data_IF_652173569408
#
_entry.id   IF_652173569408
#
_cell.length_a   1.000
_cell.length_b   1.000
_cell.length_c   1.000
_cell.angle_alpha   90.00
_cell.angle_beta   90.00
_cell.angle_gamma   90.00
#
_symmetry.space_group_name_H-M   'P 1'
#
loop_
_entity.id
_entity.type
_entity.pdbx_description
1 polymer ?
#
# COMPACT_ATOMS: atom_id res chain seq x y z
N UNK A 1 1.41 25.05 11.30
CA UNK A 1 0.28 23.74 11.48
C UNK A 1 0.84 23.39 12.76
N UNK A 2 1.99 22.63 12.66
CA UNK A 2 2.48 22.17 13.91
C UNK A 2 2.82 23.25 14.91
N UNK A 3 3.47 24.39 14.61
CA UNK A 3 3.91 25.21 15.64
C UNK A 3 2.53 25.53 16.47
N UNK A 4 1.66 25.49 15.65
CA UNK A 4 -0.09 26.24 16.39
C UNK A 4 -0.79 24.31 17.15
N UNK A 5 -0.70 23.42 16.73
CA UNK A 5 -0.57 22.93 17.38
C UNK A 5 -0.08 22.54 18.53
N UNK A 6 1.25 22.43 18.80
CA UNK A 6 2.01 22.81 19.80
C UNK A 6 1.96 24.13 20.95
N UNK A 7 1.65 25.04 19.90
CA UNK A 7 1.35 26.11 21.05
C UNK A 7 -0.13 25.96 21.99
N UNK A 8 -1.29 25.26 21.28
CA UNK A 8 -2.43 24.61 21.76
C UNK A 8 -2.76 23.08 22.53
N UNK A 9 -1.53 22.38 22.54
CA UNK A 9 -1.61 21.14 23.01
C UNK A 9 -2.40 20.44 22.16
N UNK A 10 -3.24 20.29 20.85
CA UNK A 10 -3.78 19.83 20.32
C UNK A 10 -3.63 18.52 20.21
N UNK A 11 -4.34 17.68 20.59
CA UNK A 11 -3.85 16.14 20.37
C UNK A 11 -5.11 15.49 19.06
N UNK A 12 -4.49 14.63 18.45
CA UNK A 12 -5.07 13.87 17.59
C UNK A 12 -5.67 14.46 16.91
N UNK A 13 -5.08 15.58 16.08
CA UNK A 13 -5.19 16.44 15.44
C UNK A 13 -4.04 16.26 14.01
N UNK A 14 -4.52 16.52 12.75
CA UNK A 14 -3.56 15.74 11.51
C UNK A 14 -3.86 16.95 10.68
N UNK A 15 -3.04 18.08 10.38
CA UNK A 15 -3.40 18.87 9.53
C UNK A 15 -2.31 18.49 8.37
N UNK A 16 -2.87 18.87 7.12
CA UNK A 16 -2.47 18.41 5.92
C UNK A 16 -3.05 19.90 5.07
N UNK A 17 -1.85 21.02 4.45
CA UNK A 17 -2.37 22.02 3.62
C UNK A 17 -3.05 22.65 4.47
N UNK A 18 -4.13 22.68 3.69
CA UNK A 18 -5.71 23.38 4.21
C UNK A 18 -6.70 22.67 5.13
N UNK A 19 -6.29 21.64 5.03
CA UNK A 19 -7.27 20.75 5.34
C UNK A 19 -7.09 19.95 7.18
N UNK A 20 -7.57 20.12 8.15
CA UNK A 20 -7.02 19.84 9.29
C UNK A 20 -8.33 18.39 9.75
N UNK A 21 -7.66 17.42 10.09
CA UNK A 21 -8.69 16.20 10.79
C UNK A 21 -8.66 16.15 12.38
N UNK A 22 -9.72 16.27 13.07
CA UNK A 22 -9.79 15.85 14.39
C UNK A 22 -10.42 14.47 14.17
N UNK A 23 -9.78 13.58 15.49
CA UNK A 23 -10.39 12.89 15.70
C UNK A 23 -10.68 11.87 17.36
N UNK A 24 -11.51 11.14 17.37
CA UNK A 24 -11.03 10.74 18.75
C UNK A 24 -11.31 9.39 19.24
N UNK A 25 -11.25 8.54 20.07
CA UNK A 25 -11.02 6.98 20.24
C UNK A 25 -13.05 6.62 20.29
N UNK A 26 -13.17 7.61 20.67
CA UNK A 26 -15.09 7.52 20.70
C UNK A 26 -15.65 9.23 20.66
N UNK A 27 -16.68 9.17 20.66
CA UNK A 27 -17.41 10.34 20.63
C UNK A 27 -17.55 11.20 21.34
N UNK A 28 -17.33 10.86 22.63
CA UNK A 28 -17.01 11.55 23.91
C UNK A 28 -15.47 12.42 23.56
N UNK A 29 -14.47 11.88 23.47
CA UNK A 29 -13.11 12.17 22.92
C UNK A 29 -12.88 12.72 21.68
N UNK A 30 -13.52 12.53 20.66
CA UNK A 30 -13.46 13.41 19.56
C UNK A 30 -13.83 14.74 19.88
N UNK A 31 -15.25 15.03 20.58
CA UNK A 31 -16.13 16.03 21.19
C UNK A 31 -15.23 16.83 21.57
N UNK A 32 -14.57 16.51 22.47
CA UNK A 32 -13.44 17.21 23.44
C UNK A 32 -12.26 17.52 22.76
N UNK A 33 -11.60 16.79 21.82
CA UNK A 33 -10.75 17.52 20.87
C UNK A 33 -11.26 18.39 19.68
N UNK A 34 -12.69 18.21 19.37
CA UNK A 34 -13.12 19.28 18.59
C UNK A 34 -13.19 20.37 19.34
N UNK A 35 -13.48 20.49 20.20
CA UNK A 35 -14.08 21.62 21.33
C UNK A 35 -12.51 22.66 21.46
N UNK A 36 -11.52 21.94 21.64
CA UNK A 36 -10.02 22.05 22.26
C UNK A 36 -9.65 23.08 20.83
N UNK A 37 -9.59 22.13 19.67
CA UNK A 37 -9.57 22.71 18.31
C UNK A 37 -10.23 24.20 17.82
N UNK A 38 -11.56 24.37 18.36
CA UNK A 38 -12.52 25.12 17.91
C UNK A 38 -12.05 26.75 18.91
N UNK A 39 -11.73 26.23 19.69
CA UNK A 39 -11.30 27.44 20.69
C UNK A 39 -9.90 27.73 19.95
N UNK A 40 -9.09 27.25 19.97
CA UNK A 40 -7.52 27.71 19.73
C UNK A 40 -8.07 28.18 18.21
N UNK A 41 -8.50 28.08 17.23
CA UNK A 41 -9.01 28.47 15.93
C UNK A 41 -9.43 30.18 16.11
N UNK A 42 -10.28 29.95 17.25
CA UNK A 42 -11.23 31.55 17.09
C UNK A 42 -9.73 32.49 17.97
N UNK A 43 -8.97 31.59 18.42
CA UNK A 43 -7.91 32.37 19.58
C UNK A 43 -7.13 32.98 18.20
N UNK A 44 -7.01 32.48 16.99
CA UNK A 44 -6.10 33.03 16.54
C UNK A 44 -6.77 33.80 15.09
N UNK A 45 -7.71 33.98 15.07
CA UNK A 45 -8.95 34.55 14.10
C UNK A 45 -9.10 33.50 12.92
N UNK A 46 -8.60 32.04 12.91
CA UNK A 46 -9.18 31.30 12.10
C UNK A 46 -10.90 31.01 11.89
N UNK A 47 -10.61 31.07 10.45
CA UNK A 47 -12.41 30.47 10.40
C UNK A 47 -12.71 29.46 9.67
N UNK A 48 -13.09 28.48 9.59
CA UNK A 48 -13.87 27.69 8.90
C UNK A 48 -14.73 27.40 7.94
N UNK A 49 -14.89 26.58 7.15
CA UNK A 49 -15.81 26.76 5.80
C UNK A 49 -16.75 25.93 6.28
N UNK A 50 -17.92 26.27 6.90
CA UNK A 50 -18.97 25.20 7.43
C UNK A 50 -19.41 24.27 6.30
N UNK A 51 -19.69 24.84 5.11
CA UNK A 51 -20.43 23.77 3.82
C UNK A 51 -19.62 23.06 3.34
N UNK A 52 -17.93 22.87 3.41
CA UNK A 52 -16.74 22.14 3.26
C UNK A 52 -16.68 20.67 4.67
N UNK A 53 -17.09 21.39 6.04
CA UNK A 53 -16.48 20.35 7.41
C UNK A 53 -17.48 19.69 7.00
N UNK A 54 -17.04 18.46 7.75
CA UNK A 54 -17.64 17.03 8.11
C UNK A 54 -17.78 17.23 9.34
N UNK A 55 -18.12 16.21 10.11
CA UNK A 55 -18.50 16.52 11.49
C UNK A 55 -18.98 14.65 12.01
N UNK A 56 -18.61 14.52 13.26
CA UNK A 56 -19.01 13.48 13.50
C UNK A 56 -18.81 11.85 12.88
N UNK A 57 -18.41 12.10 11.97
CA UNK A 57 -18.44 10.88 10.61
C UNK A 57 -17.31 9.60 11.29
N UNK A 58 -17.89 8.41 11.23
CA UNK A 58 -17.24 7.39 11.04
C UNK A 58 -16.31 6.77 9.77
N UNK A 59 -16.57 7.15 8.43
CA UNK A 59 -15.91 6.97 7.80
C UNK A 59 -15.46 8.77 6.96
N UNK A 60 -14.38 8.94 6.21
CA UNK A 60 -13.46 10.00 5.86
C UNK A 60 -12.77 9.60 4.23
N UNK A 61 -13.31 10.52 3.39
CA UNK A 61 -12.53 10.78 1.90
C UNK A 61 -11.34 11.38 2.02
N UNK A 62 -9.86 11.83 2.37
CA UNK A 62 -9.02 11.81 2.36
C UNK A 62 -8.17 11.67 1.19
N UNK A 63 -7.68 12.33 0.57
CA UNK A 63 -5.93 12.67 -0.27
C UNK A 63 -6.19 11.14 -1.00
N UNK A 64 -7.51 10.81 -1.53
CA UNK A 64 -7.99 9.74 -2.33
C UNK A 64 -7.98 7.97 -1.64
N UNK A 65 -7.98 8.64 -0.50
CA UNK A 65 -8.51 7.52 0.60
C UNK A 65 -9.75 7.23 0.85
N UNK A 66 -10.53 6.32 0.92
CA UNK A 66 -11.74 6.66 1.92
C UNK A 66 -11.55 5.82 3.37
N UNK A 67 -11.30 6.16 4.26
CA UNK A 67 -10.88 5.89 5.35
C UNK A 67 -11.51 5.18 6.34
N UNK A 68 -12.22 4.22 6.72
CA UNK A 68 -12.59 3.88 7.76
C UNK A 68 -12.08 2.95 8.98
N UNK A 69 -12.66 3.14 9.92
CA UNK A 69 -12.51 2.06 11.28
C UNK A 69 -11.35 1.22 10.97
N UNK A 70 -10.03 0.98 10.88
CA UNK A 70 -8.82 -0.17 10.74
C UNK A 70 -8.87 -0.63 9.43
N UNK A 71 -9.45 0.00 8.40
CA UNK A 71 -9.78 -0.45 7.09
C UNK A 71 -9.03 1.08 5.90
N UNK A 72 -8.43 1.60 5.11
CA UNK A 72 -8.30 2.29 4.03
C UNK A 72 -8.44 1.70 2.92
N UNK A 73 -9.69 2.36 2.18
CA UNK A 73 -10.05 1.77 0.61
C UNK A 73 -9.53 3.36 0.16
N UNK A 74 -9.62 2.24 -1.70
CA UNK A 74 -10.00 3.86 -2.41
C UNK A 74 -10.65 4.70 -2.19
N UNK A 75 -10.82 5.86 -2.72
CA UNK A 75 -11.56 6.74 -2.31
C UNK A 75 -12.60 6.56 -3.93
N UNK A 76 -13.64 6.01 -4.19
CA UNK A 76 -14.85 6.00 -5.05
C UNK A 76 -15.11 6.44 -5.77
N UNK A 77 -15.51 8.13 -5.26
CA UNK A 77 -15.47 9.01 -6.80
C UNK A 77 -14.49 8.88 -7.84
N UNK A 78 -12.78 8.95 -6.69
CA UNK A 78 -11.72 9.22 -7.26
C UNK A 78 -11.82 7.55 -8.69
N UNK A 79 -11.65 6.61 -7.89
CA UNK A 79 -11.72 5.71 -8.83
C UNK A 79 -12.99 5.17 -9.53
N UNK A 80 -14.41 5.86 -9.65
CA UNK A 80 -15.30 5.80 -10.74
C UNK A 80 -14.89 5.74 -12.63
N UNK A 81 -13.93 6.65 -12.62
CA UNK A 81 -13.72 6.59 -14.25
C UNK A 81 -13.06 5.44 -14.71
N UNK A 82 -12.11 5.08 -13.82
CA UNK A 82 -11.83 3.67 -13.74
C UNK A 82 -12.06 2.37 -13.93
N UNK A 83 -13.07 2.08 -13.17
CA UNK A 83 -14.18 1.31 -13.09
C UNK A 83 -15.47 1.33 -14.40
N UNK A 84 -15.64 2.55 -14.64
CA UNK A 84 -16.32 2.71 -15.75
C UNK A 84 -16.12 2.17 -17.08
N UNK A 85 -14.42 2.43 -17.19
CA UNK A 85 -14.09 1.69 -18.58
C UNK A 85 -14.43 0.79 -19.18
N UNK A 86 -14.63 1.00 -20.62
CA UNK A 86 -15.46 0.65 -21.49
C UNK A 86 -13.84 -0.71 -21.97
N UNK A 87 -14.04 -1.57 -22.10
CA UNK A 87 -13.25 -2.90 -22.68
C UNK A 87 -12.29 -2.37 -23.95
N UNK A 88 -10.97 -2.15 -23.47
CA UNK A 88 -10.04 -1.48 -24.78
C UNK A 88 -10.31 -2.37 -25.97
N UNK A 89 -10.64 -1.69 -27.03
CA UNK A 89 -10.59 -1.89 -28.71
C UNK A 89 -9.54 -1.68 -29.62
N UNK A 90 -8.48 -1.11 -28.75
CA UNK A 90 -7.58 -0.87 -29.70
C UNK A 90 -5.75 -1.09 -28.45
N UNK A 91 -4.87 -1.49 -29.05
CA UNK A 91 -3.33 -1.50 -28.13
C UNK A 91 -2.78 -0.07 -27.21
N UNK A 92 -3.37 1.21 -28.20
CA UNK A 92 -3.06 2.38 -27.38
C UNK A 92 -4.06 2.86 -26.10
N UNK A 93 -5.14 2.13 -26.22
CA UNK A 93 -6.59 2.29 -25.34
C UNK A 93 -6.04 1.08 -24.03
N UNK A 94 -5.99 0.32 -24.47
CA UNK A 94 -5.17 -0.92 -23.78
C UNK A 94 -3.82 -0.87 -22.77
N UNK A 95 -2.88 -0.17 -23.55
CA UNK A 95 -1.35 0.30 -22.95
C UNK A 95 -2.06 1.35 -21.80
N UNK A 96 -2.69 2.35 -22.32
CA UNK A 96 -3.34 3.53 -21.68
C UNK A 96 -4.01 2.86 -20.00
N UNK A 97 -4.65 2.17 -20.33
CA UNK A 97 -5.68 1.59 -19.29
C UNK A 97 -4.74 1.09 -18.12
N UNK A 98 -3.53 0.03 -18.76
CA UNK A 98 -2.54 -0.64 -17.86
C UNK A 98 -1.67 0.05 -16.56
N UNK A 99 -1.29 0.93 -17.53
CA UNK A 99 -1.02 2.52 -16.69
C UNK A 99 -1.66 3.14 -15.85
N UNK A 100 -2.57 3.11 -15.99
CA UNK A 100 -3.92 3.58 -14.91
C UNK A 100 -3.78 2.36 -13.88
N UNK A 101 -4.32 1.26 -14.55
CA UNK A 101 -4.29 0.03 -13.52
C UNK A 101 -2.66 0.02 -12.57
N UNK A 102 -1.85 0.52 -13.00
CA UNK A 102 -0.58 0.05 -12.38
C UNK A 102 -0.13 1.37 -11.44
N UNK A 103 -0.93 2.51 -11.54
CA UNK A 103 -0.89 3.50 -10.56
C UNK A 103 -1.47 3.62 -9.34
N UNK A 104 -2.66 2.92 -9.21
CA UNK A 104 -3.41 3.20 -8.40
C UNK A 104 -2.85 1.96 -7.32
N UNK A 105 -2.09 1.12 -7.62
CA UNK A 105 -1.34 0.62 -6.91
C UNK A 105 -2.23 -0.79 -5.86
N UNK A 106 -3.32 -0.97 -6.07
CA UNK A 106 -4.43 -1.45 -4.88
C UNK A 106 -4.00 -2.77 -5.02
N UNK A 107 -3.48 -3.38 -6.22
CA UNK A 107 -4.17 -4.75 -6.84
C UNK A 107 -2.96 -5.87 -6.39
N UNK A 108 -3.18 -6.85 -6.19
CA UNK A 108 -1.59 -8.05 -5.18
C UNK A 108 -1.60 -8.34 -6.45
N UNK A 109 -0.33 -8.61 -6.44
CA UNK A 109 0.16 -9.44 -7.86
C UNK A 109 -0.36 -8.85 -8.99
N UNK A 110 -0.50 -7.35 -8.84
CA UNK A 110 -0.77 -6.54 -10.34
C UNK A 110 0.14 -7.32 -11.71
N UNK A 111 1.12 -7.37 -11.43
CA UNK A 111 1.97 -7.64 -12.79
C UNK A 111 2.13 -9.39 -13.42
N UNK A 112 1.36 -9.92 -12.24
CA UNK A 112 0.91 -11.39 -12.92
C UNK A 112 -0.48 -11.11 -13.61
N UNK A 113 -1.77 -10.65 -13.08
CA UNK A 113 -3.10 -10.10 -13.34
C UNK A 113 -3.06 -9.49 -14.70
N UNK A 114 -2.13 -8.67 -14.90
CA UNK A 114 -2.38 -7.67 -15.90
C UNK A 114 -1.13 -8.57 -17.10
N UNK A 115 -0.66 -9.59 -16.92
CA UNK A 115 0.41 -10.28 -17.91
C UNK A 115 -0.87 -10.96 -19.15
N UNK A 116 -1.72 -11.22 -19.00
CA UNK A 116 -2.64 -11.92 -20.40
C UNK A 116 -2.89 -10.38 -21.22
N UNK A 117 -2.94 -9.13 -20.81
CA UNK A 117 -3.05 -8.06 -21.49
C UNK A 117 -2.04 -6.99 -22.11
N UNK A 118 -1.01 -7.39 -21.10
CA UNK A 118 0.18 -6.75 -21.86
C UNK A 118 0.70 -7.24 -22.99
N UNK A 119 0.51 -8.58 -23.50
CA UNK A 119 0.79 -9.53 -24.70
C UNK A 119 -0.37 -9.65 -25.70
N UNK A 120 -1.40 -8.63 -25.60
CA UNK A 120 -2.26 -8.58 -26.97
C UNK A 120 -1.84 -7.84 -27.96
N UNK A 121 -2.19 -8.86 -29.16
CA UNK A 121 -1.29 -8.15 -30.22
C UNK A 121 -2.20 -7.82 -31.50
N UNK A 122 -3.77 -8.40 -31.29
CA UNK A 122 -4.54 -8.62 -31.79
C UNK A 122 -6.63 -7.90 -31.08
N UNK A 123 -6.97 -7.69 -32.09
CA UNK A 123 -8.56 -6.82 -31.21
C UNK A 123 -9.66 -7.46 -32.39
N UNK A 124 -10.64 -7.67 -31.55
CA UNK A 124 -10.77 -7.51 -30.24
C UNK A 124 -10.39 -8.50 -29.04
N UNK A 125 -10.44 -8.60 -27.84
CA UNK A 125 -9.40 -9.19 -27.03
C UNK A 125 -10.85 -9.95 -26.64
N UNK A 126 -9.45 -11.40 -26.10
CA UNK A 126 -10.22 -12.57 -26.35
C UNK A 126 -11.65 -13.28 -25.56
N UNK A 127 -11.73 -13.93 -25.12
CA UNK A 127 -13.15 -14.14 -23.35
C UNK A 127 -11.81 -14.40 -22.36
N UNK A 128 -10.11 -14.94 -22.54
CA UNK A 128 -9.88 -14.85 -21.32
C UNK A 128 -9.12 -13.23 -20.77
N UNK A 129 -8.67 -12.34 -21.99
CA UNK A 129 -8.16 -10.83 -21.60
C UNK A 129 -9.52 -10.42 -21.32
N UNK A 130 -10.48 -10.17 -21.96
CA UNK A 130 -11.78 -9.61 -20.90
C UNK A 130 -12.04 -10.02 -19.42
N UNK A 131 -12.06 -11.05 -19.70
CA UNK A 131 -11.80 -11.90 -17.89
C UNK A 131 -10.85 -10.91 -16.94
N UNK A 132 -9.65 -11.51 -17.36
CA UNK A 132 -8.51 -10.82 -17.03
C UNK A 132 -9.12 -9.30 -16.43
N UNK A 133 -9.21 -8.39 -17.67
CA UNK A 133 -9.73 -6.99 -17.71
C UNK A 133 -11.09 -6.48 -16.33
N UNK A 134 -11.78 -7.51 -16.51
CA UNK A 134 -13.10 -7.80 -15.66
C UNK A 134 -12.87 -8.06 -14.30
N UNK A 135 -11.60 -8.73 -14.16
CA UNK A 135 -11.63 -9.13 -12.82
C UNK A 135 -10.72 -8.35 -12.15
N UNK A 136 -10.15 -7.19 -13.14
CA UNK A 136 -9.20 -6.32 -12.52
C UNK A 136 -10.03 -5.37 -11.84
N UNK A 137 -10.90 -4.85 -12.69
CA UNK A 137 -12.02 -3.73 -11.83
C UNK A 137 -12.94 -4.46 -10.85
N UNK A 138 -13.01 -5.76 -10.79
CA UNK A 138 -13.49 -5.93 -9.45
C UNK A 138 -12.73 -6.06 -8.27
N UNK A 139 -11.60 -6.29 -8.59
CA UNK A 139 -10.21 -6.60 -7.24
C UNK A 139 -10.51 -5.36 -7.14
N UNK A 140 -10.62 -4.20 -8.07
CA UNK A 140 -9.48 -2.78 -7.48
C UNK A 140 -11.32 -1.93 -6.51
N UNK A 141 -12.50 -2.44 -7.77
CA UNK A 141 -13.44 -1.82 -6.68
C UNK A 141 -13.93 -2.54 -5.34
N UNK A 142 -13.28 -3.85 -4.96
CA UNK A 142 -12.93 -4.32 -3.56
C UNK A 142 -11.73 -4.23 -3.33
N UNK A 143 -11.34 -3.36 -3.54
CA UNK A 143 -9.85 -3.26 -2.43
C UNK A 143 -9.88 -2.22 -1.68
N UNK A 144 -9.43 -2.08 -0.07
CA UNK A 144 -9.26 -2.37 1.20
C UNK A 144 -8.08 -2.40 2.42
N UNK A 145 -7.23 -1.74 2.36
CA UNK A 145 -5.95 -2.74 3.00
C UNK A 145 -6.34 -2.49 4.84
N UNK A 146 -5.38 -3.11 5.64
CA UNK A 146 -5.41 -2.80 6.71
C UNK A 146 -4.58 -1.56 7.11
N UNK A 147 -4.58 -0.57 8.03
CA UNK A 147 -4.07 0.81 8.43
C UNK A 147 -3.23 -0.31 9.23
N UNK A 148 -1.78 0.56 9.35
CA UNK A 148 -0.65 0.24 10.06
C UNK A 148 -0.86 0.13 11.12
N UNK A 149 -0.85 -1.06 12.33
CA UNK A 149 -0.31 -0.76 13.51
C UNK A 149 0.79 -1.00 13.95
N UNK A 150 1.04 0.29 15.20
CA UNK A 150 2.57 0.46 15.52
C UNK A 150 3.20 -0.83 16.40
N UNK A 151 2.09 -1.26 17.06
CA UNK A 151 2.69 -2.48 17.74
C UNK A 151 2.55 -3.81 17.41
N UNK A 152 1.91 -3.95 16.28
CA UNK A 152 2.15 -5.32 15.43
C UNK A 152 3.72 -4.98 14.40
N UNK A 153 4.52 -5.87 14.49
CA UNK A 153 5.66 -6.44 13.91
C UNK A 153 5.30 -6.73 12.06
N UNK A 154 6.01 -5.66 11.25
CA UNK A 154 5.57 -6.24 9.69
C UNK A 154 6.15 -7.49 9.33
N UNK A 155 5.40 -8.17 8.34
CA UNK A 155 5.85 -9.14 7.55
C UNK A 155 5.64 -8.70 6.21
N UNK A 156 7.40 -9.09 5.55
CA UNK A 156 7.00 -9.12 4.18
C UNK A 156 7.19 -10.52 3.69
N UNK A 157 5.98 -10.98 2.07
CA UNK A 157 6.12 -11.96 1.86
C UNK A 157 6.70 -11.56 0.11
N UNK A 158 7.55 -12.29 -0.23
CA UNK A 158 7.75 -12.12 -1.46
C UNK A 158 7.90 -13.10 -2.39
N UNK A 159 7.43 -13.10 -3.67
CA UNK A 159 7.40 -14.10 -4.37
C UNK A 159 7.52 -13.60 -6.17
N UNK A 160 8.48 -14.33 -6.78
CA UNK A 160 9.14 -14.35 -8.24
C UNK A 160 8.20 -14.93 -8.99
N UNK A 161 7.97 -14.59 -10.29
CA UNK A 161 7.61 -15.70 -11.53
C UNK A 161 8.43 -15.34 -12.66
N UNK A 162 8.42 -16.15 -13.86
CA UNK A 162 9.39 -15.66 -14.79
C UNK A 162 9.43 -14.37 -15.59
N UNK A 163 8.16 -13.75 -15.36
CA UNK A 163 8.09 -12.27 -16.00
C UNK A 163 7.61 -11.43 -14.77
N UNK A 164 7.61 -11.31 -13.94
CA UNK A 164 7.14 -10.79 -12.91
C UNK A 164 7.71 -11.11 -11.35
N UNK A 165 8.35 -9.83 -10.48
CA UNK A 165 8.41 -10.52 -9.36
C UNK A 165 7.31 -9.35 -8.49
N UNK A 166 6.76 -9.83 -7.16
CA UNK A 166 5.47 -9.78 -6.09
C UNK A 166 6.24 -9.34 -4.79
N UNK A 167 5.64 -8.57 -4.41
CA UNK A 167 5.68 -8.31 -2.88
C UNK A 167 4.09 -7.99 -1.89
N UNK A 168 4.21 -8.23 -0.87
CA UNK A 168 2.77 -7.89 -0.01
C UNK A 168 4.07 -7.79 1.54
N UNK A 169 3.43 -5.89 1.96
CA UNK A 169 3.75 -5.86 2.98
C UNK A 169 2.44 -6.50 4.22
N UNK A 170 2.36 -7.20 5.07
CA UNK A 170 1.30 -7.32 6.05
C UNK A 170 1.38 -7.31 7.53
N UNK A 171 0.46 -7.35 8.40
CA UNK A 171 0.49 -7.02 9.82
C UNK A 171 -0.35 -8.11 10.20
N UNK A 172 -0.14 -9.10 11.05
CA UNK A 172 -0.91 -10.13 11.21
C UNK A 172 -1.41 -11.13 9.90
N UNK A 173 -1.14 -11.14 9.01
CA UNK A 173 -1.82 -11.87 8.09
C UNK A 173 -2.46 -10.60 7.18
N UNK A 174 -2.91 -9.24 7.58
CA UNK A 174 -3.88 -8.30 6.82
C UNK A 174 -3.04 -7.60 5.75
N UNK A 175 -2.85 -7.64 4.82
CA UNK A 175 -2.04 -6.46 3.92
C UNK A 175 -2.53 -5.13 4.09
N UNK A 176 -0.94 -4.39 4.39
CA UNK A 176 -1.00 -2.99 4.58
C UNK A 176 -0.19 -2.71 2.78
N UNK A 177 0.63 -2.76 2.56
CA UNK A 177 1.07 -2.11 0.94
C UNK A 177 1.45 -3.94 0.18
N UNK A 178 1.40 -3.51 -0.64
CA UNK A 178 1.89 -4.37 -2.16
C UNK A 178 2.75 -3.28 -3.31
N UNK A 179 3.67 -4.77 -4.10
CA UNK A 179 4.47 -4.66 -4.58
C UNK A 179 4.88 -5.16 -5.87
N UNK A 180 4.05 -5.00 -6.73
CA UNK A 180 4.62 -5.82 -8.01
C UNK A 180 5.53 -4.78 -9.82
N UNK A 181 6.28 -5.57 -10.46
CA UNK A 181 7.07 -5.24 -11.26
C UNK A 181 6.96 -6.06 -12.04
N UNK A 182 6.85 -6.04 -13.48
CA UNK A 182 6.98 -6.78 -14.38
C UNK A 182 8.19 -6.99 -15.14
N UNK A 183 8.77 -8.20 -15.39
CA UNK A 183 10.61 -7.98 -15.32
C UNK A 183 10.65 -7.65 -16.92
N UNK A 184 11.67 -6.61 -17.19
CA UNK A 184 12.22 -6.00 -18.74
C UNK A 184 13.45 -6.82 -18.83
N UNK A 185 13.41 -6.88 -20.01
CA UNK A 185 15.23 -7.47 -20.61
C UNK A 185 15.64 -8.10 -20.29
N UNK A 186 17.20 -7.72 -19.56
CA UNK A 186 18.08 -8.88 -18.58
C UNK A 186 17.43 -9.56 -17.68
N UNK A 187 16.53 -9.18 -17.37
CA UNK A 187 15.69 -9.43 -15.80
C UNK A 187 14.71 -10.40 -16.08
N UNK A 188 14.32 -10.67 -17.25
CA UNK A 188 13.48 -12.13 -17.68
C UNK A 188 14.70 -13.11 -17.30
N UNK A 189 15.74 -13.13 -17.56
CA UNK A 189 17.02 -13.97 -18.07
C UNK A 189 17.36 -14.47 -16.34
N UNK A 190 17.14 -13.37 -15.32
CA UNK A 190 17.76 -13.52 -13.67
C UNK A 190 17.61 -15.20 -13.65
N UNK A 191 18.18 -15.55 -12.78
CA UNK A 191 17.55 -16.85 -12.30
C UNK A 191 16.51 -16.88 -10.76
N UNK A 192 15.84 -17.46 -10.89
CA UNK A 192 14.63 -17.65 -10.24
C UNK A 192 15.31 -17.08 -8.53
N UNK A 193 16.62 -17.57 -7.92
CA UNK A 193 17.21 -16.74 -7.13
C UNK A 193 17.60 -15.66 -7.21
N UNK A 194 17.62 -14.86 -8.42
CA UNK A 194 17.86 -13.56 -8.19
C UNK A 194 16.82 -12.62 -8.54
N UNK A 195 15.71 -13.42 -9.46
CA UNK A 195 14.55 -12.47 -9.51
C UNK A 195 13.71 -12.54 -7.99
N UNK A 196 13.75 -13.44 -7.07
CA UNK A 196 13.14 -13.21 -5.29
C UNK A 196 14.03 -12.60 -4.79
N UNK A 197 15.57 -12.35 -5.04
CA UNK A 197 16.17 -11.68 -4.28
C UNK A 197 16.01 -9.80 -4.86
N UNK A 198 15.86 -10.04 -5.90
CA UNK A 198 15.39 -8.22 -6.69
C UNK A 198 14.15 -8.01 -6.01
N UNK A 199 13.01 -9.04 -5.73
CA UNK A 199 11.74 -9.08 -4.62
C UNK A 199 11.78 -8.42 -3.81
N UNK A 200 12.43 -8.85 -3.09
CA UNK A 200 12.72 -8.71 -1.64
C UNK A 200 13.90 -7.23 -1.72
N UNK A 201 14.86 -6.63 -2.23
CA UNK A 201 15.52 -5.21 -2.42
C UNK A 201 14.45 -4.53 -2.89
N UNK A 202 13.81 -4.48 -3.76
CA UNK A 202 12.63 -3.41 -4.50
C UNK A 202 11.83 -3.00 -3.49
N UNK A 203 11.13 -4.29 -2.85
CA UNK A 203 10.21 -4.08 -1.78
C UNK A 203 10.46 -3.56 -0.36
N UNK A 204 11.90 -3.87 0.33
CA UNK A 204 11.91 -3.65 0.96
C UNK A 204 12.33 -2.07 1.21
N UNK A 205 13.42 -1.72 -0.36
CA UNK A 205 13.26 -0.34 -0.59
C UNK A 205 12.33 0.69 -0.87
N UNK A 206 11.21 0.09 -1.31
CA UNK A 206 9.99 0.95 -1.55
C UNK A 206 9.44 1.10 0.25
N UNK A 207 9.60 0.17 1.06
CA UNK A 207 8.73 0.38 2.21
C UNK A 207 9.80 0.49 2.80
N UNK A 208 10.86 1.38 2.50
CA UNK A 208 11.66 1.48 3.64
C UNK A 208 11.44 2.52 4.82
N UNK A 209 10.46 3.61 4.61
CA UNK A 209 10.06 4.55 5.78
C UNK A 209 9.08 4.08 6.18
N UNK A 210 8.84 2.19 6.61
CA UNK A 210 7.83 1.65 7.29
C UNK A 210 8.83 0.68 7.76
N UNK A 211 9.89 0.33 7.66
CA UNK A 211 10.97 -0.84 7.85
C UNK A 211 11.58 -0.29 8.53
N UNK A 212 12.42 0.84 8.44
CA UNK A 212 13.72 1.45 8.57
C UNK A 212 13.49 1.67 10.37
N UNK A 213 14.56 0.69 10.93
CA UNK A 213 14.27 0.92 12.50
C UNK A 213 13.51 -0.01 13.26
N UNK A 214 12.55 -0.59 12.85
CA UNK A 214 12.06 -1.63 13.00
C UNK A 214 12.24 -3.06 12.96
N UNK A 215 12.09 -3.92 13.66
CA UNK A 215 12.30 -5.45 13.38
C UNK A 215 10.89 -6.25 12.98
N UNK A 216 11.18 -6.58 11.44
CA UNK A 216 9.82 -7.58 10.59
C UNK A 216 10.26 -8.72 10.24
N UNK A 217 9.65 -9.59 10.09
CA UNK A 217 9.98 -10.99 9.31
C UNK A 217 9.68 -11.19 7.86
N UNK A 218 10.78 -11.26 7.13
CA UNK A 218 10.62 -11.30 5.83
C UNK A 218 10.42 -12.97 5.59
N UNK A 219 9.79 -13.19 4.23
CA UNK A 219 8.93 -14.93 4.39
C UNK A 219 9.20 -15.03 2.84
N UNK A 220 9.61 -15.58 2.19
CA UNK A 220 10.44 -16.12 1.04
C UNK A 220 9.82 -17.63 0.67
N UNK A 221 9.49 -18.41 -0.53
CA UNK A 221 9.58 -19.38 -1.03
C UNK A 221 10.85 -19.87 -1.59
N UNK A 222 11.66 -19.29 -1.59
CA UNK A 222 13.33 -19.75 -2.11
C UNK A 222 14.33 -19.89 -1.21
N UNK A 223 14.24 -21.38 -1.29
CA UNK A 223 15.60 -21.48 0.12
C UNK A 223 16.68 -21.11 0.09
N UNK A 224 17.35 -20.90 -1.11
CA UNK A 224 18.75 -20.34 -1.58
C UNK A 224 18.52 -18.99 -0.69
N UNK A 225 17.60 -18.14 -1.55
CA UNK A 225 17.70 -17.00 -0.77
C UNK A 225 17.86 -16.75 1.03
N UNK A 226 16.99 -17.71 1.60
CA UNK A 226 16.77 -17.40 3.01
C UNK A 226 18.20 -18.24 3.64
N UNK A 227 18.53 -18.57 2.90
CA UNK A 227 20.05 -19.37 3.44
C UNK A 227 21.60 -18.15 3.22
N UNK A 228 21.10 -17.42 2.10
CA UNK A 228 22.06 -16.59 1.37
C UNK A 228 22.30 -15.21 2.85
N UNK A 229 20.67 -14.29 3.20
CA UNK A 229 21.00 -13.64 4.04
C UNK A 229 21.25 -13.88 5.30
N UNK A 230 21.39 -15.38 5.63
CA UNK A 230 21.90 -15.86 7.17
C UNK A 230 23.68 -15.59 6.93
N UNK A 231 24.08 -15.25 8.17
CA UNK A 231 25.41 -14.46 8.61
C UNK A 231 26.36 -15.14 8.01
N UNK A 232 26.76 -16.72 8.40
CA UNK A 232 27.35 -17.67 7.82
C UNK A 232 27.34 -18.25 6.45
N UNK A 233 26.82 -17.95 5.48
CA UNK A 233 26.78 -17.83 4.09
C UNK A 233 27.88 -17.46 3.42
N UNK A 234 28.69 -18.16 2.68
CA UNK A 234 29.72 -17.82 1.64
C UNK A 234 28.49 -17.52 0.19
N UNK A 235 28.40 -15.93 0.10
CA UNK A 235 28.14 -15.53 -1.28
C UNK A 235 28.93 -15.40 -2.30
N UNK A 236 28.94 -16.22 -2.80
CA UNK A 236 30.01 -16.15 -4.37
C UNK A 236 29.22 -15.18 -5.71
N UNK A 237 28.00 -14.72 -5.47
CA UNK A 237 27.36 -13.86 -6.98
C UNK A 237 27.54 -12.58 -5.96
N UNK A 238 28.38 -11.91 -6.87
CA UNK A 238 28.79 -10.45 -6.47
C UNK A 238 27.18 -9.15 -6.43
N UNK A 239 26.61 -9.61 -7.40
CA UNK A 239 25.24 -9.00 -7.35
C UNK A 239 23.96 -9.03 -6.31
N UNK A 240 23.84 -10.28 -5.74
CA UNK A 240 23.85 -10.74 -4.13
C UNK A 240 24.18 -9.92 -2.86
N UNK A 241 25.68 -10.20 -3.07
CA UNK A 241 26.56 -9.51 -2.55
C UNK A 241 26.92 -8.24 -1.50
N UNK A 242 25.92 -7.42 -2.97
CA UNK A 242 26.11 -5.98 -3.23
C UNK A 242 24.51 -5.81 -2.28
N UNK A 243 23.51 -6.79 -2.79
CA UNK A 243 22.02 -6.15 -2.36
C UNK A 243 22.49 -6.79 -0.58
N UNK A 244 23.07 -7.48 0.09
CA UNK A 244 22.98 -8.10 1.26
C UNK A 244 23.80 -7.04 1.86
N UNK A 245 24.74 -6.08 1.22
CA UNK A 245 25.12 -5.23 1.72
C UNK A 245 24.14 -3.82 2.15
N UNK A 246 23.46 -3.95 1.17
CA UNK A 246 22.43 -2.46 1.00
C UNK A 246 21.14 -2.89 2.00
N UNK A 247 20.84 -4.14 2.59
CA UNK A 247 19.85 -4.36 3.44
C UNK A 247 21.18 -4.87 4.94
N UNK A 248 21.84 -4.48 4.99
CA UNK A 248 22.69 -4.38 6.36
C UNK A 248 22.23 -3.53 7.47
N UNK A 249 21.51 -2.65 6.87
CA UNK A 249 20.95 -1.34 7.92
C UNK A 249 19.53 -2.04 8.35
N UNK A 250 19.13 -3.21 8.00
CA UNK A 250 17.21 -3.41 8.02
C UNK A 250 17.69 -4.72 8.82
N UNK A 251 16.75 -4.47 10.18
CA UNK A 251 17.11 -6.07 11.27
C UNK A 251 15.41 -6.66 10.95
N UNK A 252 15.82 -7.83 10.13
CA UNK A 252 14.52 -8.96 10.32
C UNK A 252 14.69 -10.18 10.36
N UNK A 253 14.29 -11.37 10.41
CA UNK A 253 14.43 -12.51 10.28
C UNK A 253 13.96 -12.95 9.12
N UNK A 254 14.58 -13.87 8.18
CA UNK A 254 14.31 -14.52 7.31
C UNK A 254 13.90 -16.18 7.42
N UNK A 255 12.22 -16.23 6.92
CA UNK A 255 11.93 -17.49 7.06
C UNK A 255 11.43 -17.72 5.70
N UNK A 256 11.60 -19.42 5.49
CA UNK A 256 11.30 -19.75 4.22
C UNK A 256 9.64 -20.44 4.54
N UNK A 257 8.73 -20.32 3.81
CA UNK A 257 7.22 -21.14 3.63
C UNK A 257 7.55 -21.54 2.28
N UNK A 258 6.66 -23.02 2.38
CA UNK A 258 6.68 -23.27 0.98
C UNK A 258 5.19 -22.33 0.33
N UNK A 259 5.58 -22.63 -0.76
CA UNK A 259 4.83 -21.53 -1.88
C UNK A 259 3.22 -22.07 -1.44
N UNK A 260 3.08 -23.06 -1.45
CA UNK A 260 1.97 -23.55 -0.90
C UNK A 260 0.95 -22.73 0.17
N UNK A 261 1.54 -22.63 1.04
CA UNK A 261 0.84 -22.09 2.54
C UNK A 261 0.85 -20.42 2.37
N UNK A 262 1.63 -19.84 1.29
CA UNK A 262 1.56 -18.58 1.17
C UNK A 262 0.44 -17.83 0.12
N UNK A 263 -0.28 -19.08 -0.74
CA UNK A 263 -1.58 -18.83 -1.03
C UNK A 263 -3.24 -19.00 -0.80
N UNK A 264 -3.39 -19.16 0.50
CA UNK A 264 -4.07 -19.30 1.37
C UNK A 264 -4.70 -17.95 1.85
N UNK A 265 -3.94 -16.91 1.69
CA UNK A 265 -4.04 -15.35 2.92
C UNK A 265 -3.96 -14.61 2.37
N UNK A 266 -4.13 -14.06 0.65
CA UNK A 266 -4.27 -12.66 0.32
C UNK A 266 -5.04 -12.86 -0.67
N UNK A 267 -6.48 -11.89 0.03
CA UNK A 267 -7.81 -11.45 -0.91
C UNK A 267 -6.93 -9.85 -0.97
N UNK A 268 -7.04 -9.47 -1.81
CA UNK A 268 -7.05 -8.00 -2.12
C UNK A 268 -5.67 -6.78 -1.20
N UNK A 269 -6.02 -5.72 -2.00
CA UNK A 269 -5.55 -4.50 -0.71
C UNK A 269 -3.71 -3.66 -0.75
N UNK A 270 -3.93 -2.38 -1.28
CA UNK A 270 -2.57 -1.52 -1.21
C UNK A 270 -2.44 -0.26 -1.07
N UNK A 271 -2.06 0.62 -0.71
CA UNK A 271 -1.05 1.59 -1.22
C UNK A 271 -0.34 2.66 -0.23
N UNK A 272 0.96 2.94 -0.29
CA UNK A 272 1.44 4.22 0.41
C UNK A 272 1.15 5.51 0.23
N UNK A 273 0.48 5.99 1.59
CA UNK A 273 0.91 7.79 2.03
C UNK A 273 0.26 7.51 3.62
N UNK A 274 0.82 6.89 4.65
CA UNK A 274 0.24 6.60 5.55
C UNK A 274 0.84 7.11 7.07
N UNK A 275 1.36 8.07 6.75
CA UNK A 275 2.27 8.73 8.44
C UNK A 275 1.14 9.55 8.42
N UNK A 276 0.31 10.71 7.66
CA UNK A 276 -0.45 11.23 8.55
C UNK A 276 -1.77 10.28 8.55
N UNK A 277 -2.15 9.70 7.84
CA UNK A 277 -3.42 9.09 7.15
C UNK A 277 -3.51 7.65 8.63
N UNK A 278 -2.33 7.15 9.03
CA UNK A 278 -2.14 6.09 9.22
C UNK A 278 -3.03 6.45 11.52
N UNK A 279 -2.80 7.23 11.60
CA UNK A 279 -3.46 7.95 13.07
C UNK A 279 -4.94 8.08 12.88
N UNK A 280 -5.08 8.72 11.98
CA UNK A 280 -6.81 8.83 11.58
C UNK A 280 -7.55 7.28 11.70
N UNK A 281 -7.34 6.35 11.65
CA UNK A 281 -8.17 5.28 11.33
C UNK A 281 -8.19 4.07 12.25
N UNK A 282 -7.65 4.79 13.78
CA UNK A 282 -7.56 4.28 14.97
C UNK A 282 -8.78 4.34 15.37
N UNK A 283 -9.24 5.84 15.46
CA UNK A 283 -10.27 6.53 15.95
C UNK A 283 -11.57 6.56 15.41
N UNK A 284 -12.62 6.24 16.37
CA UNK A 284 -14.21 5.93 16.05
C UNK A 284 -14.71 6.70 15.47
N UNK A 285 -14.84 7.83 15.43
CA UNK A 285 -15.18 9.48 15.07
C UNK A 285 -14.28 10.39 14.24
N UNK A 286 -14.32 10.90 13.33
CA UNK A 286 -13.34 12.26 12.93
C UNK A 286 -14.39 13.49 12.36
N UNK A 287 -13.84 14.48 12.47
CA UNK A 287 -14.45 15.72 12.06
C UNK A 287 -13.59 15.72 10.78
N UNK A 288 -13.19 16.37 10.09
CA UNK A 288 -12.64 17.41 8.58
C UNK A 288 -13.21 18.23 8.73
N UNK A 289 -12.33 19.36 8.67
CA UNK A 289 -12.39 20.82 8.72
C UNK A 289 -11.92 21.21 7.28
N UNK A 290 -12.34 21.87 6.46
CA UNK A 290 -11.89 22.46 5.53
C UNK A 290 -12.12 23.68 5.65
#
# INVERSE_FOLDING_TARGET
>A
MDDFMSKYKLQDMFPFIDNSTICGKDQNDHDKNFENFEMAAKSEGLTMNKDKCTYSATTLDFLGYHISYNTLSPDPERLAPLLNLPTPTDQKSLKCIADMFSYTKWISKFSDKIYPLNNVLKFPLNSQQVKAFESLKVELANAAIQVIDENIPFTVETGALDFAISATLNQDGRPVAFYSHMLQGSEQYHSSVEKEAQAIIESIHRWRHFLLGRHFTLITDQRSVAFMYKVTSKIKNDKIMRWRIALSHMIFTITQHPATSLWMHSQGYTVQQLVHIHFMSYLHHCAILV
#
